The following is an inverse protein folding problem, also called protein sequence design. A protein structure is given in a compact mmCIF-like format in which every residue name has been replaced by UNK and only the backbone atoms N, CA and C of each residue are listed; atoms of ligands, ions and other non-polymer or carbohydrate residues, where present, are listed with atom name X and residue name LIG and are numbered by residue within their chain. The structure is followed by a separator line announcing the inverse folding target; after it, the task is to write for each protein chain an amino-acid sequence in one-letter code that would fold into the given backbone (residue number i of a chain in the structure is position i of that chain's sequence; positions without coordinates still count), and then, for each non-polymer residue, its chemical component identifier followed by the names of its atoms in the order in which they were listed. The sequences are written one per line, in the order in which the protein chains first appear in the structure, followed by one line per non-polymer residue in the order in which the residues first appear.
data_IF_331106206103
#
_entry.id   IF_331106206103
#
_cell.length_a   1.000
_cell.length_b   1.000
_cell.length_c   1.000
_cell.angle_alpha   90.00
_cell.angle_beta   90.00
_cell.angle_gamma   90.00
#
_symmetry.space_group_name_H-M   'P 1'
#
loop_
_entity.id
_entity.type
_entity.pdbx_description
1 polymer ?
#
# COMPACT_ATOMS: atom_id res chain seq x y z
N UNK A 1 16.81 22.76 16.51
CA UNK A 1 16.45 22.13 17.53
C UNK A 1 15.57 23.11 18.44
N UNK A 2 16.02 24.23 18.59
CA UNK A 2 14.90 25.35 19.16
C UNK A 2 13.68 25.28 18.46
N UNK A 3 13.99 25.13 17.27
CA UNK A 3 12.41 25.16 16.06
C UNK A 3 11.72 24.05 16.02
N UNK A 4 12.47 22.53 16.16
CA UNK A 4 11.54 21.62 16.42
C UNK A 4 10.49 20.90 17.58
N UNK A 5 10.90 22.22 18.95
CA UNK A 5 10.64 21.83 20.01
C UNK A 5 9.31 22.61 20.42
N UNK A 6 9.56 24.02 19.87
CA UNK A 6 8.50 25.02 19.44
C UNK A 6 6.87 24.35 18.20
N UNK A 7 7.75 23.44 17.32
CA UNK A 7 6.99 22.47 16.50
C UNK A 7 6.04 21.25 17.15
N UNK A 8 6.49 20.65 17.81
CA UNK A 8 5.80 19.52 18.29
C UNK A 8 4.44 20.25 19.35
N UNK A 9 5.26 21.36 20.02
CA UNK A 9 4.19 22.17 20.99
C UNK A 9 3.70 22.81 20.60
N UNK A 10 3.27 23.39 19.04
CA UNK A 10 2.09 24.16 18.23
C UNK A 10 0.94 22.87 17.59
N UNK A 11 1.63 21.93 16.99
CA UNK A 11 1.00 21.29 16.23
C UNK A 11 0.24 19.96 17.14
N UNK A 12 0.52 19.34 18.30
CA UNK A 12 -0.34 18.96 18.54
C UNK A 12 -1.97 19.19 19.30
N UNK A 13 -1.48 20.24 19.65
CA UNK A 13 -2.62 21.70 20.33
C UNK A 13 -3.65 21.86 19.44
N UNK A 14 -2.61 22.20 17.91
CA UNK A 14 -3.69 22.69 16.96
C UNK A 14 -4.57 21.37 16.53
N UNK A 15 -4.05 20.43 16.16
CA UNK A 15 -4.79 18.81 15.91
C UNK A 15 -5.89 18.70 17.02
N UNK A 16 -5.56 18.41 18.49
CA UNK A 16 -6.40 18.49 19.42
C UNK A 16 -7.60 19.94 19.10
N UNK A 17 -7.31 20.95 18.61
CA UNK A 17 -8.10 22.19 18.72
C UNK A 17 -8.90 22.03 17.11
N UNK A 18 -8.54 21.38 16.23
CA UNK A 18 -9.39 21.00 15.45
C UNK A 18 -10.05 19.78 15.08
N UNK A 19 -9.87 18.84 16.12
CA UNK A 19 -10.85 17.17 16.36
C UNK A 19 -12.11 17.70 17.59
N UNK A 20 -11.32 18.82 18.54
CA UNK A 20 -12.20 19.49 19.39
C UNK A 20 -13.43 20.12 18.81
N UNK A 21 -13.05 20.93 17.88
CA UNK A 21 -13.92 22.12 17.11
C UNK A 21 -14.78 21.41 16.07
N UNK A 22 -14.75 20.09 15.42
CA UNK A 22 -15.29 19.52 14.61
C UNK A 22 -16.37 18.99 15.51
N UNK A 23 -16.36 18.49 16.46
CA UNK A 23 -17.35 18.02 16.82
C UNK A 23 -18.58 18.69 17.31
N UNK A 24 -18.51 20.31 16.97
CA UNK A 24 -19.26 21.53 16.93
C UNK A 24 -20.16 22.00 15.55
N UNK A 25 -19.55 21.65 14.40
CA UNK A 25 -20.01 21.58 12.77
C UNK A 25 -19.71 20.60 12.23
N UNK A 26 -20.70 19.43 12.42
CA UNK A 26 -21.32 18.74 11.09
C UNK A 26 -21.24 19.45 9.87
N UNK A 27 -20.94 19.09 8.83
CA UNK A 27 -21.14 19.69 7.20
C UNK A 27 -22.14 18.74 6.78
N UNK A 28 -23.24 19.16 6.11
CA UNK A 28 -23.79 18.05 5.31
C UNK A 28 -23.63 16.89 4.86
N UNK A 29 -24.54 15.85 4.84
CA UNK A 29 -23.96 14.30 4.92
C UNK A 29 -22.69 14.37 3.35
N UNK A 30 -23.13 14.91 2.29
CA UNK A 30 -23.08 14.51 0.81
C UNK A 30 -21.79 15.33 0.63
N UNK A 31 -21.22 16.46 1.69
CA UNK A 31 -20.09 17.22 1.77
C UNK A 31 -19.17 16.25 2.57
N UNK A 32 -19.71 16.03 3.35
CA UNK A 32 -18.66 14.63 4.09
C UNK A 32 -18.01 13.59 3.79
N UNK A 33 -18.92 13.07 2.78
CA UNK A 33 -17.98 12.10 1.45
C UNK A 33 -16.64 12.89 0.64
N UNK A 34 -17.63 13.79 0.22
CA UNK A 34 -16.30 14.63 -0.80
C UNK A 34 -14.93 15.29 0.01
N UNK A 35 -15.43 15.76 1.28
CA UNK A 35 -14.41 16.05 1.86
C UNK A 35 -13.30 14.63 2.05
N UNK A 36 -13.69 13.70 2.92
CA UNK A 36 -12.79 12.38 3.11
C UNK A 36 -12.25 11.67 1.78
N UNK A 37 -12.69 11.80 0.73
CA UNK A 37 -12.61 11.56 -0.79
C UNK A 37 -11.08 12.49 -0.77
N UNK A 38 -11.18 13.56 -0.89
CA UNK A 38 -10.00 15.07 -1.49
C UNK A 38 -9.29 14.78 -0.20
N UNK A 39 -9.40 14.95 0.92
CA UNK A 39 -8.44 14.75 1.69
C UNK A 39 -7.27 13.45 1.59
N UNK A 40 -8.46 12.54 1.38
CA UNK A 40 -7.04 10.79 1.23
C UNK A 40 -6.61 10.95 0.01
N UNK A 41 -6.90 11.81 -1.20
CA UNK A 41 -6.31 12.03 -2.42
C UNK A 41 -5.01 13.01 -1.73
N UNK A 42 -5.23 13.81 -1.33
CA UNK A 42 -3.86 15.12 -0.64
C UNK A 42 -3.09 14.05 0.48
N UNK A 43 -3.63 12.92 1.28
CA UNK A 43 -2.50 12.46 1.88
C UNK A 43 -1.99 11.08 1.10
N UNK A 44 -2.69 10.61 0.00
CA UNK A 44 -1.83 9.82 -0.63
C UNK A 44 -0.69 10.62 -1.65
N UNK A 45 -0.84 12.00 -2.46
CA UNK A 45 -0.07 12.25 -3.16
C UNK A 45 0.80 12.55 -1.94
N UNK A 46 1.10 13.22 -0.82
CA UNK A 46 1.75 13.66 0.11
C UNK A 46 2.83 12.64 0.40
N UNK A 47 2.53 11.22 0.58
CA UNK A 47 3.43 10.04 1.45
C UNK A 47 4.05 10.45 -0.51
N UNK A 48 3.68 10.00 -1.38
CA UNK A 48 4.29 10.39 -2.71
C UNK A 48 5.31 11.08 -2.42
N UNK A 49 4.94 11.84 -2.67
CA UNK A 49 6.10 13.09 -2.66
C UNK A 49 7.06 13.33 -1.65
N UNK A 50 6.83 12.53 -0.22
CA UNK A 50 7.89 12.65 0.53
C UNK A 50 8.92 11.67 0.65
N UNK A 51 8.59 10.76 0.03
CA UNK A 51 8.97 9.42 -0.97
C UNK A 51 9.85 9.90 -1.95
N UNK A 52 9.08 10.98 -2.41
CA UNK A 52 10.43 11.61 -3.84
C UNK A 52 11.32 12.27 -3.34
N UNK A 53 10.89 13.18 -2.61
CA UNK A 53 12.01 14.49 -2.27
C UNK A 53 13.01 13.58 -1.12
N UNK A 54 12.97 12.33 -1.45
CA UNK A 54 14.41 11.61 -0.16
C UNK A 54 14.62 11.93 0.89
N UNK A 55 13.21 12.31 1.63
CA UNK A 55 13.23 11.90 3.21
C UNK A 55 13.68 11.27 3.85
N UNK A 56 14.67 10.89 4.76
CA UNK A 56 15.27 9.59 5.42
C UNK A 56 14.30 8.78 5.66
N UNK A 57 14.07 7.92 6.23
CA UNK A 57 12.99 6.95 6.49
C UNK A 57 12.56 6.79 7.37
N UNK A 58 13.34 7.54 8.11
CA UNK A 58 12.82 7.63 9.90
C UNK A 58 11.66 8.86 10.06
N UNK A 59 11.58 10.24 9.03
CA UNK A 59 10.77 11.02 8.87
C UNK A 59 9.65 10.50 8.55
N UNK A 60 9.64 9.73 7.38
CA UNK A 60 8.74 9.48 6.90
C UNK A 60 7.51 8.21 7.31
N UNK A 61 8.35 7.67 8.13
CA UNK A 61 7.80 6.71 8.84
C UNK A 61 7.39 6.76 10.15
N UNK A 62 7.56 8.27 10.58
CA UNK A 62 7.40 9.12 11.75
C UNK A 62 6.10 9.50 11.62
N UNK A 63 5.96 10.40 10.31
CA UNK A 63 4.77 10.87 9.96
C UNK A 63 3.63 10.26 9.84
N UNK A 64 4.08 9.25 8.80
CA UNK A 64 2.89 7.74 8.39
C UNK A 64 2.69 7.53 10.28
N UNK A 65 3.47 7.81 11.43
CA UNK A 65 2.38 6.76 12.04
C UNK A 65 1.57 7.88 13.01
N UNK A 66 2.13 9.11 12.66
CA UNK A 66 1.73 10.28 13.53
C UNK A 66 0.36 10.74 13.03
N UNK A 67 0.23 11.00 11.44
CA UNK A 67 -1.03 10.93 10.72
C UNK A 67 -1.95 10.13 10.63
N UNK A 68 -1.51 8.49 10.90
CA UNK A 68 -2.45 7.11 11.58
C UNK A 68 -2.95 7.34 12.51
N UNK A 69 -2.44 8.00 13.51
CA UNK A 69 -2.63 8.32 15.00
C UNK A 69 -3.64 8.97 14.99
N UNK A 70 -3.39 10.15 14.62
CA UNK A 70 -4.01 11.01 14.21
C UNK A 70 -5.65 10.84 13.79
N UNK A 71 -5.36 10.23 12.32
CA UNK A 71 -6.57 9.86 11.83
C UNK A 71 -7.32 9.21 12.59
N UNK A 72 -7.07 8.19 13.72
CA UNK A 72 -7.63 7.43 14.59
C UNK A 72 -8.48 7.81 15.39
N UNK A 73 -7.76 9.25 15.55
CA UNK A 73 -8.51 9.87 17.10
C UNK A 73 -9.54 10.60 16.59
N UNK A 74 -9.80 10.90 15.32
CA UNK A 74 -10.63 12.03 14.57
C UNK A 74 -12.03 11.34 14.92
N UNK A 75 -13.14 12.66 15.68
CA UNK A 75 -14.64 12.49 15.27
C UNK A 75 -14.81 12.36 13.62
N UNK A 76 -15.80 11.29 13.63
CA UNK A 76 -16.67 11.15 11.96
C UNK A 76 -16.90 12.07 11.38
N UNK A 77 -16.29 12.36 10.16
CA UNK A 77 -16.72 13.75 9.01
C UNK A 77 -17.92 13.39 8.49
N UNK A 78 -18.75 12.66 8.71
CA UNK A 78 -19.23 11.89 7.59
C UNK A 78 -19.98 10.79 7.60
N UNK A 79 -21.28 10.69 6.99
CA UNK A 79 -21.86 9.49 7.39
C UNK A 79 -21.41 8.27 7.23
N UNK A 80 -20.02 7.57 6.47
CA UNK A 80 -19.33 6.90 6.98
C UNK A 80 -18.63 6.52 8.12
N UNK A 81 -19.02 7.31 8.91
CA UNK A 81 -18.52 6.76 10.40
C UNK A 81 -17.16 6.60 10.83
N UNK A 82 -16.98 6.67 12.29
CA UNK A 82 -15.84 5.65 12.78
C UNK A 82 -16.17 4.12 13.02
N UNK A 83 -15.28 3.34 11.91
CA UNK A 83 -14.05 3.43 11.50
C UNK A 83 -13.45 3.39 10.08
N UNK A 84 -14.34 3.51 9.59
CA UNK A 84 -14.83 3.87 7.81
C UNK A 84 -13.34 4.70 7.11
N UNK A 85 -13.56 6.21 8.50
CA UNK A 85 -13.13 7.41 7.96
C UNK A 85 -11.49 7.00 8.12
N UNK A 86 -11.17 6.98 8.96
CA UNK A 86 -9.68 6.17 9.30
C UNK A 86 -9.20 5.47 9.04
N UNK A 87 -9.36 4.48 8.07
CA UNK A 87 -9.24 3.18 7.55
C UNK A 87 -8.99 3.61 6.20
N UNK A 88 -10.14 4.41 5.64
CA UNK A 88 -9.96 5.13 3.86
C UNK A 88 -8.62 5.78 4.07
N UNK A 89 -8.00 6.99 4.95
CA UNK A 89 -7.03 7.27 4.86
C UNK A 89 -6.17 6.92 5.49
N UNK A 90 -5.56 5.47 6.48
CA UNK A 90 -4.59 5.05 6.44
C UNK A 90 -4.46 4.31 5.13
N UNK A 91 -5.45 3.81 4.14
CA UNK A 91 -5.11 3.22 3.37
C UNK A 91 -4.49 4.17 1.97
N UNK A 92 -4.93 5.46 2.02
CA UNK A 92 -4.41 6.00 0.83
C UNK A 92 -3.14 6.46 1.16
N UNK A 93 -2.65 6.81 2.41
CA UNK A 93 -1.44 6.93 2.53
C UNK A 93 -0.48 5.84 2.44
N UNK A 94 -0.53 4.71 2.75
CA UNK A 94 -0.08 3.46 2.78
C UNK A 94 0.14 3.32 1.31
N UNK A 95 -0.75 3.41 0.68
CA UNK A 95 -0.90 3.30 -0.66
C UNK A 95 0.28 4.59 -1.81
N UNK A 96 0.36 5.68 -0.95
CA UNK A 96 1.09 6.93 -1.24
C UNK A 96 2.44 6.41 -0.86
N UNK A 97 2.63 5.73 -0.05
CA UNK A 97 4.07 5.97 0.65
C UNK A 97 4.85 4.24 0.02
N UNK A 98 3.88 3.59 -0.82
CA UNK A 98 4.31 2.41 -1.63
C UNK A 98 4.53 2.92 -2.81
N UNK A 99 3.64 3.83 -3.83
CA UNK A 99 3.97 4.37 -4.55
C UNK A 99 4.90 5.62 -4.94
N UNK A 100 5.60 5.91 -3.72
CA UNK A 100 6.30 7.22 -3.64
C UNK A 100 7.64 5.96 -3.89
N UNK A 101 7.46 5.27 -2.84
CA UNK A 101 8.79 4.18 -2.45
C UNK A 101 9.54 3.76 -3.83
N UNK A 102 8.44 3.06 -4.85
CA UNK A 102 8.42 2.69 -6.08
C UNK A 102 9.00 3.61 -7.29
N UNK A 103 8.59 5.14 -7.04
CA UNK A 103 9.48 6.03 -7.68
C UNK A 103 10.45 6.05 -7.16
N UNK A 104 10.50 6.33 -6.21
CA UNK A 104 12.13 6.85 -5.53
C UNK A 104 13.13 6.09 -5.94
N UNK A 105 12.84 4.44 -5.31
CA UNK A 105 13.51 3.22 -6.07
C UNK A 105 14.20 3.31 -7.57
N UNK A 106 13.34 3.80 -8.88
CA UNK A 106 13.66 4.20 -10.39
C UNK A 106 14.63 5.10 -10.42
N UNK A 107 14.21 6.40 -9.11
CA UNK A 107 15.13 7.04 -9.56
C UNK A 107 16.58 6.70 -9.09
N UNK A 108 16.74 5.91 -7.71
CA UNK A 108 17.90 5.45 -7.37
C UNK A 108 18.86 4.21 -8.66
N UNK A 109 18.11 3.51 -9.09
CA UNK A 109 18.64 2.50 -10.14
C UNK A 109 19.03 3.51 -11.25
N UNK A 110 18.58 4.36 -11.73
CA UNK A 110 18.60 5.33 -12.80
C UNK A 110 19.95 6.22 -12.80
N UNK A 111 20.64 6.57 -11.07
CA UNK A 111 21.56 7.32 -10.46
C UNK A 111 22.80 6.45 -10.80
N UNK A 112 22.24 5.16 -10.02
CA UNK A 112 23.64 3.85 -10.07
C UNK A 112 23.84 3.28 -11.61
N UNK A 113 23.01 3.75 -12.30
CA UNK A 113 23.21 3.24 -14.09
C UNK A 113 23.76 4.79 -14.89
N UNK A 114 24.08 5.79 -14.14
CA UNK A 114 25.01 7.10 -14.65
C UNK A 114 26.22 7.02 -13.99
N UNK A 115 26.07 6.59 -12.54
CA UNK A 115 27.13 6.87 -12.20
C UNK A 115 28.10 5.42 -11.92
N UNK A 116 28.12 4.42 -12.30
CA UNK A 116 28.86 2.71 -11.65
C UNK A 116 28.80 1.75 -12.44
N UNK A 117 28.52 1.77 -13.67
CA UNK A 117 28.42 0.69 -14.31
C UNK A 117 29.54 0.44 -15.89
N UNK A 118 30.32 -0.22 -15.96
CA UNK A 118 30.54 -1.43 -17.04
C UNK A 118 29.30 -2.21 -17.31
N UNK A 119 28.78 -2.06 -18.26
CA UNK A 119 27.91 -2.84 -18.91
C UNK A 119 27.49 -3.89 -18.03
N UNK A 120 26.23 -3.82 -17.37
CA UNK A 120 25.98 -5.14 -16.17
C UNK A 120 25.40 -5.86 -18.43
N UNK A 121 25.35 -7.31 -18.29
CA UNK A 121 25.06 -7.48 -19.92
C UNK A 121 23.53 -7.21 -19.67
N UNK A 122 22.74 -6.96 -20.54
CA UNK A 122 21.49 -6.40 -20.80
C UNK A 122 20.40 -7.49 -20.32
N UNK A 123 21.35 -9.00 -20.74
CA UNK A 123 20.32 -9.89 -20.09
C UNK A 123 20.37 -10.78 -18.54
N UNK A 124 20.83 -9.74 -17.56
CA UNK A 124 20.36 -9.76 -16.56
C UNK A 124 19.89 -8.94 -15.82
N UNK A 125 19.50 -7.55 -16.61
CA UNK A 125 18.73 -7.01 -15.80
C UNK A 125 17.53 -7.59 -15.39
N UNK A 126 16.90 -6.52 -13.92
CA UNK A 126 15.77 -6.87 -13.55
C UNK A 126 14.93 -6.25 -14.14
N UNK A 127 13.68 -6.36 -15.01
CA UNK A 127 12.79 -4.95 -15.32
C UNK A 127 11.92 -4.28 -14.21
N UNK A 128 12.38 -3.07 -14.10
CA UNK A 128 11.92 -2.05 -12.92
C UNK A 128 10.74 -2.46 -11.96
N UNK A 129 9.95 -2.68 -13.24
CA UNK A 129 8.25 -2.79 -12.45
C UNK A 129 7.89 -4.46 -12.30
N UNK A 130 7.52 -5.27 -13.12
CA UNK A 130 7.75 -6.65 -12.93
C UNK A 130 8.57 -7.37 -12.29
N UNK A 131 9.93 -6.70 -12.24
CA UNK A 131 11.14 -7.91 -11.79
C UNK A 131 11.19 -9.05 -12.31
N UNK A 132 10.46 -8.98 -13.90
CA UNK A 132 11.63 -9.96 -14.22
C UNK A 132 12.48 -10.08 -15.05
N UNK A 133 13.73 -11.07 -15.04
CA UNK A 133 14.83 -11.06 -15.86
C UNK A 133 14.80 -10.37 -17.14
N UNK A 134 15.26 -9.96 -17.63
CA UNK A 134 15.55 -10.05 -19.11
C UNK A 134 15.90 -11.09 -19.58
N UNK A 135 16.48 -11.94 -19.78
CA UNK A 135 16.40 -13.47 -19.95
C UNK A 135 15.85 -14.47 -19.54
N UNK A 136 14.61 -14.66 -20.49
CA UNK A 136 13.45 -15.11 -20.35
C UNK A 136 13.47 -16.74 -20.09
N UNK A 137 15.00 -17.65 -20.24
CA UNK A 137 15.17 -18.72 -19.98
C UNK A 137 15.32 -18.94 -18.26
N UNK A 138 16.37 -17.57 -17.62
CA UNK A 138 16.98 -17.75 -15.78
C UNK A 138 15.47 -17.26 -15.73
N UNK A 139 14.66 -16.49 -16.08
CA UNK A 139 12.81 -16.13 -15.39
C UNK A 139 12.10 -17.43 -15.24
N UNK A 140 12.12 -18.19 -16.40
CA UNK A 140 11.57 -19.86 -16.49
C UNK A 140 12.34 -20.64 -15.60
N UNK A 141 13.23 -20.56 -15.04
CA UNK A 141 14.15 -21.28 -14.27
C UNK A 141 13.71 -20.90 -12.35
N UNK A 142 14.04 -19.09 -12.56
CA UNK A 142 13.70 -18.80 -10.91
C UNK A 142 12.28 -19.10 -11.04
N UNK A 143 11.17 -18.93 -11.61
CA UNK A 143 9.71 -19.16 -11.15
C UNK A 143 9.21 -20.27 -11.09
N UNK A 144 10.12 -21.26 -11.88
CA UNK A 144 9.52 -22.54 -11.60
C UNK A 144 9.93 -23.28 -10.18
N UNK A 145 11.51 -23.01 -9.94
CA UNK A 145 11.72 -23.20 -8.74
C UNK A 145 11.09 -22.80 -7.72
N UNK A 146 10.35 -21.32 -7.53
CA UNK A 146 10.36 -20.73 -6.64
C UNK A 146 8.55 -21.10 -6.45
N UNK A 147 8.08 -21.26 -7.72
CA UNK A 147 6.63 -21.77 -7.71
C UNK A 147 6.63 -23.25 -7.06
N UNK A 148 7.61 -24.24 -7.04
CA UNK A 148 7.85 -25.86 -6.40
C UNK A 148 8.06 -25.43 -4.96
N UNK A 149 8.76 -24.32 -5.04
CA UNK A 149 9.37 -23.90 -3.06
C UNK A 149 8.11 -23.31 -2.41
N UNK A 150 7.05 -23.21 -2.69
CA UNK A 150 5.80 -22.55 -2.27
C UNK A 150 4.49 -23.55 -2.17
N UNK A 151 5.09 -24.98 -2.32
CA UNK A 151 3.91 -25.73 -2.53
C UNK A 151 3.75 -25.94 -1.22
N UNK A 152 4.13 -26.75 -0.06
CA UNK A 152 3.94 -26.88 1.28
C UNK A 152 3.47 -25.47 2.01
N UNK A 153 3.95 -24.50 1.97
CA UNK A 153 3.63 -23.32 2.65
C UNK A 153 1.88 -22.89 2.33
N UNK A 154 1.62 -22.68 0.63
CA UNK A 154 0.56 -22.45 0.21
C UNK A 154 -0.40 -23.58 0.41
N UNK A 155 -0.73 -25.09 0.35
CA UNK A 155 -0.76 -25.95 0.71
C UNK A 155 -1.42 -25.34 2.10
N UNK A 156 -0.63 -25.59 3.54
CA UNK A 156 -0.82 -25.35 4.85
C UNK A 156 -1.79 -24.14 4.65
N UNK A 157 -1.30 -22.88 4.27
CA UNK A 157 -2.45 -21.93 4.32
C UNK A 157 -4.14 -21.96 3.47
N UNK A 158 -4.04 -22.69 2.35
CA UNK A 158 -5.66 -23.35 1.89
C UNK A 158 -6.20 -24.07 2.82
N UNK A 159 -5.03 -25.16 3.58
CA UNK A 159 -5.96 -26.33 4.98
C UNK A 159 -6.48 -25.56 5.40
N UNK A 160 -5.79 -24.51 6.13
CA UNK A 160 -6.10 -23.71 7.22
C UNK A 160 -7.97 -22.63 6.76
N UNK A 161 -7.82 -22.54 5.66
CA UNK A 161 -8.55 -21.36 5.18
C UNK A 161 -10.19 -22.68 5.02
N UNK A 162 -9.71 -23.72 4.68
CA UNK A 162 -10.94 -24.63 4.25
C UNK A 162 -10.90 -24.64 5.95
N UNK A 163 -10.17 -25.38 6.71
CA UNK A 163 -10.56 -25.42 7.92
C UNK A 163 -11.31 -24.34 8.74
N UNK A 164 -10.71 -23.09 8.78
CA UNK A 164 -12.00 -21.85 9.25
C UNK A 164 -13.23 -22.33 8.79
N UNK A 165 -13.13 -21.78 7.69
CA UNK A 165 -14.48 -22.25 7.02
C UNK A 165 -15.39 -23.24 7.49
N UNK A 166 -14.96 -24.27 7.94
CA UNK A 166 -15.94 -25.48 8.25
C UNK A 166 -15.84 -25.55 9.84
N UNK A 167 -15.28 -24.49 10.41
CA UNK A 167 -15.72 -24.82 11.95
C UNK A 167 -16.67 -23.44 11.79
N UNK A 168 -16.18 -21.91 11.34
CA UNK A 168 -17.39 -20.92 11.42
C UNK A 168 -18.84 -21.07 11.10
N UNK A 169 -19.59 -22.13 10.79
CA UNK A 169 -20.53 -22.21 11.06
C UNK A 169 -21.30 -22.97 12.09
N UNK A 170 -20.09 -23.61 12.86
CA UNK A 170 -20.53 -24.24 14.28
C UNK A 170 -21.01 -23.22 15.27
N UNK A 171 -20.22 -22.16 15.21
CA UNK A 171 -20.28 -21.01 15.99
C UNK A 171 -21.66 -20.03 15.36
N UNK A 172 -21.72 -20.19 14.17
CA UNK A 172 -22.93 -19.20 13.87
C UNK A 172 -23.85 -19.71 12.26
N UNK A 173 -24.81 -20.68 12.76
CA UNK A 173 -25.36 -21.23 11.22
C UNK A 173 -25.53 -20.03 10.72
N UNK A 174 -26.42 -19.04 10.54
CA UNK A 174 -26.27 -18.00 9.81
C UNK A 174 -25.40 -18.10 8.47
N UNK A 175 -23.76 -18.24 9.08
CA UNK A 175 -22.95 -18.16 7.97
C UNK A 175 -22.70 -19.74 7.69
N UNK A 176 -23.61 -20.76 7.39
CA UNK A 176 -23.06 -21.69 6.65
C UNK A 176 -23.42 -21.84 5.11
N UNK A 177 -24.16 -21.26 4.72
CA UNK A 177 -23.69 -20.92 2.85
C UNK A 177 -22.87 -20.39 2.34
N UNK A 178 -22.46 -18.63 3.20
CA UNK A 178 -21.63 -18.31 2.61
C UNK A 178 -19.91 -19.24 2.81
N UNK A 179 -20.03 -19.96 3.89
CA UNK A 179 -18.75 -20.62 4.53
C UNK A 179 -18.87 -21.90 3.54
N UNK A 180 -19.83 -22.58 3.51
CA UNK A 180 -20.14 -23.71 1.93
C UNK A 180 -19.20 -23.12 0.99
N UNK A 181 -19.82 -21.95 0.36
CA UNK A 181 -19.32 -21.67 -0.88
C UNK A 181 -17.32 -21.12 -0.65
N UNK A 182 -17.43 -20.37 0.11
CA UNK A 182 -15.56 -20.71 0.53
C UNK A 182 -15.18 -21.96 0.85
N UNK A 183 -15.38 -22.41 1.40
CA UNK A 183 -15.32 -24.29 1.57
C UNK A 183 -14.63 -25.04 0.01
N UNK A 184 -15.60 -24.55 -0.71
CA UNK A 184 -15.52 -25.56 -1.89
C UNK A 184 -14.47 -24.59 -2.63
N UNK A 185 -14.47 -23.06 -2.48
CA UNK A 185 -13.84 -22.46 -3.50
C UNK A 185 -11.82 -22.65 -2.83
N UNK A 186 -11.62 -22.75 -1.28
CA UNK A 186 -10.69 -23.07 -1.16
C UNK A 186 -9.82 -24.45 -1.22
N UNK A 187 -11.27 -25.38 -1.13
CA UNK A 187 -10.67 -27.05 -1.19
C UNK A 187 -10.50 -27.45 -2.87
N UNK A 188 -10.75 -26.28 -3.93
CA UNK A 188 -10.61 -26.29 -5.35
C UNK A 188 -9.33 -26.02 -5.26
N UNK A 189 -9.34 -25.13 -5.17
CA UNK A 189 -7.69 -24.27 -5.20
C UNK A 189 -6.88 -25.25 -4.59
N UNK A 190 -6.86 -25.82 -3.25
CA UNK A 190 -6.07 -27.00 -2.70
C UNK A 190 -5.48 -28.20 -3.49
N UNK A 191 -7.09 -28.59 -4.19
CA UNK A 191 -6.80 -29.87 -4.94
C UNK A 191 -6.23 -29.32 -6.10
N UNK A 192 -6.47 -28.24 -7.05
CA UNK A 192 -5.69 -27.88 -7.98
C UNK A 192 -3.99 -27.45 -7.47
N UNK A 193 -3.71 -27.15 -6.69
CA UNK A 193 -2.40 -27.22 -6.38
C UNK A 193 -1.91 -28.14 -6.00
N UNK A 194 -2.75 -29.54 -5.37
CA UNK A 194 -1.71 -30.60 -5.53
C UNK A 194 -1.99 -30.94 -6.71
N UNK A 195 -2.72 -30.98 -7.65
CA UNK A 195 -2.46 -31.64 -8.96
C UNK A 195 -1.74 -31.03 -9.77
N UNK A 196 -1.49 -29.83 -9.88
CA UNK A 196 -0.72 -29.05 -10.69
C UNK A 196 0.93 -29.30 -10.62
N UNK A 197 1.40 -29.68 -9.19
CA UNK A 197 2.78 -29.88 -8.57
C UNK A 197 2.71 -31.40 -8.91
N UNK A 198 2.04 -32.04 -9.31
CA UNK A 198 2.76 -33.26 -10.20
C UNK A 198 3.23 -33.01 -11.48
N UNK A 199 2.88 -32.09 -12.14
CA UNK A 199 3.30 -32.12 -13.41
C UNK A 199 4.80 -31.32 -13.79
N UNK A 200 5.42 -32.45 -14.77
CA UNK A 200 7.04 -32.26 -14.35
C UNK A 200 7.50 -31.16 -15.28
N UNK A 201 6.34 -30.14 -16.07
CA UNK A 201 6.69 -28.53 -16.24
C UNK A 201 6.45 -27.79 -15.35
N UNK A 202 7.01 -27.29 -14.37
CA UNK A 202 6.36 -26.46 -13.41
C UNK A 202 6.15 -24.87 -13.48
N UNK A 203 7.20 -24.28 -14.97
CA UNK A 203 6.25 -23.49 -15.63
C UNK A 203 4.96 -23.47 -15.75
N UNK A 204 4.44 -24.56 -17.12
CA UNK A 204 3.19 -24.60 -17.38
C UNK A 204 2.71 -24.95 -16.48
N UNK A 205 2.57 -25.96 -15.37
CA UNK A 205 2.00 -25.85 -13.76
C UNK A 205 1.66 -24.31 -13.30
N UNK A 206 2.55 -23.73 -13.30
CA UNK A 206 2.25 -22.72 -12.26
C UNK A 206 1.24 -21.17 -13.68
N UNK A 207 1.23 -21.47 -14.76
CA UNK A 207 0.36 -21.02 -15.61
C UNK A 207 -1.07 -21.45 -15.56
N UNK A 208 -1.21 -22.42 -15.25
CA UNK A 208 -2.44 -23.71 -15.00
C UNK A 208 -2.89 -22.98 -13.87
N UNK A 209 -2.56 -23.44 -12.53
CA UNK A 209 -2.64 -22.82 -11.28
C UNK A 209 -3.02 -21.14 -10.99
N UNK A 210 -2.70 -20.17 -12.17
CA UNK A 210 -2.97 -18.79 -11.95
C UNK A 210 -3.82 -19.00 -12.82
N UNK A 211 -4.33 -19.52 -13.73
CA UNK A 211 -6.04 -19.60 -14.85
C UNK A 211 -6.51 -20.26 -13.47
N UNK A 212 -6.78 -20.79 -12.57
CA UNK A 212 -7.49 -21.85 -12.11
C UNK A 212 -7.99 -20.86 -11.28
N UNK A 213 -6.82 -20.20 -10.40
CA UNK A 213 -7.21 -19.36 -9.64
C UNK A 213 -8.12 -17.95 -9.44
N UNK A 214 -7.59 -17.28 -10.95
CA UNK A 214 -8.85 -16.36 -11.38
C UNK A 214 -9.93 -16.84 -11.50
N UNK A 215 -10.01 -17.72 -12.42
CA UNK A 215 -11.57 -18.98 -13.08
C UNK A 215 -12.50 -19.06 -12.15
N UNK A 216 -12.09 -19.78 -10.47
CA UNK A 216 -12.71 -20.09 -9.22
C UNK A 216 -13.23 -19.10 -8.71
N UNK A 217 -12.18 -17.81 -8.78
CA UNK A 217 -12.56 -16.75 -8.27
C UNK A 217 -13.80 -15.31 -8.46
N UNK A 218 -13.85 -15.54 -9.50
CA UNK A 218 -14.93 -15.08 -10.58
C UNK A 218 -16.39 -15.42 -10.31
N UNK A 219 -16.87 -16.94 -10.44
CA UNK A 219 -18.15 -17.33 -9.68
C UNK A 219 -17.72 -17.66 -8.39
N UNK A 220 -17.41 -17.56 -7.83
CA UNK A 220 -17.31 -17.71 -6.10
C UNK A 220 -17.67 -16.23 -5.51
N UNK A 221 -17.10 -15.37 -6.86
CA UNK A 221 -17.68 -13.88 -6.07
C UNK A 221 -19.03 -13.48 -6.46
N UNK A 222 -19.07 -13.82 -7.65
CA UNK A 222 -20.61 -13.92 -8.54
C UNK A 222 -21.79 -14.72 -7.68
N UNK A 223 -21.88 -16.33 -7.31
CA UNK A 223 -22.21 -16.45 -6.19
C UNK A 223 -22.15 -15.61 -4.71
N UNK A 224 -21.27 -15.27 -4.08
CA UNK A 224 -21.23 -14.58 -2.92
C UNK A 224 -22.46 -13.04 -3.25
N UNK A 225 -22.29 -12.67 -4.02
CA UNK A 225 -22.77 -11.51 -4.19
C UNK A 225 -24.61 -11.51 -4.62
N UNK A 226 -24.57 -12.60 -5.18
CA UNK A 226 -26.29 -13.00 -5.71
C UNK A 226 -26.63 -13.36 -4.14
N UNK A 227 -26.21 -15.22 -3.84
CA UNK A 227 -26.73 -15.35 -2.48
C UNK A 227 -26.80 -14.27 -1.39
N UNK A 228 -25.97 -13.45 -0.90
CA UNK A 228 -26.24 -12.43 -0.20
C UNK A 228 -26.96 -11.57 -0.49
N UNK A 229 -27.76 -10.84 -1.45
CA UNK A 229 -28.65 -10.57 -1.82
C UNK A 229 -29.98 -11.11 -1.60
N UNK A 230 -30.32 -12.59 -1.35
CA UNK A 230 -31.42 -13.64 -1.83
C UNK A 230 -31.61 -14.08 0.00
N UNK A 231 -30.44 -14.12 0.68
CA UNK A 231 -30.27 -15.36 1.95
C UNK A 231 -30.08 -14.33 3.01
N UNK A 232 -29.52 -13.35 3.63
CA UNK A 232 -29.13 -12.32 4.43
C UNK A 232 -29.92 -11.22 4.65
N UNK A 233 -31.21 -11.22 5.71
CA UNK A 233 -31.39 -10.01 6.43
C UNK A 233 -30.82 -9.72 7.33
N UNK A 234 -30.13 -8.77 7.48
CA UNK A 234 -29.91 -7.70 8.09
C UNK A 234 -27.65 -8.08 8.87
N UNK A 235 -27.46 -7.03 9.25
CA UNK A 235 -26.09 -7.06 9.50
C UNK A 235 -25.59 -8.29 10.70
N UNK A 236 -25.60 -9.51 10.08
CA UNK A 236 -25.36 -10.99 10.60
C UNK A 236 -23.41 -11.08 11.89
N UNK A 237 -22.64 -10.10 11.17
CA UNK A 237 -21.52 -10.78 11.17
C UNK A 237 -20.27 -9.31 12.22
N UNK A 238 -20.20 -9.33 13.37
CA UNK A 238 -19.32 -8.50 14.05
C UNK A 238 -18.11 -8.27 13.21
N UNK A 239 -17.05 -6.95 13.82
CA UNK A 239 -16.02 -6.46 13.22
C UNK A 239 -15.01 -7.50 13.38
N UNK A 240 -14.98 -8.04 14.06
CA UNK A 240 -13.94 -9.47 14.45
C UNK A 240 -13.77 -10.13 12.84
N UNK A 241 -14.71 -10.52 12.41
CA UNK A 241 -14.79 -11.38 11.24
C UNK A 241 -14.32 -10.68 10.05
N UNK A 242 -14.88 -9.00 10.02
CA UNK A 242 -14.11 -8.72 9.09
C UNK A 242 -12.70 -8.50 9.23
N UNK A 243 -11.98 -8.30 10.36
CA UNK A 243 -10.37 -7.86 10.25
C UNK A 243 -9.94 -9.23 10.27
N UNK A 244 -10.90 -10.85 10.42
CA UNK A 244 -10.09 -11.80 10.50
C UNK A 244 -9.77 -12.18 8.68
N UNK A 245 -11.24 -11.68 8.01
CA UNK A 245 -11.32 -11.72 6.69
C UNK A 245 -10.29 -10.99 5.73
N UNK A 246 -10.14 -10.01 6.46
CA UNK A 246 -9.34 -8.79 5.91
C UNK A 246 -7.42 -9.44 5.72
N UNK A 247 -7.04 -9.66 6.96
CA UNK A 247 -6.18 -10.61 7.30
C UNK A 247 -6.08 -11.86 6.59
N UNK A 248 -6.59 -12.93 6.40
CA UNK A 248 -6.82 -13.73 4.94
C UNK A 248 -6.75 -13.11 3.61
N UNK A 249 -7.15 -12.19 3.30
CA UNK A 249 -6.81 -11.79 1.72
C UNK A 249 -5.32 -10.54 1.38
N UNK A 250 -5.23 -10.34 2.66
CA UNK A 250 -3.35 -9.55 2.84
C UNK A 250 -2.94 -10.91 2.92
N UNK A 251 -2.71 -11.94 3.43
CA UNK A 251 -1.88 -13.23 3.33
C UNK A 251 -2.14 -13.83 1.56
N UNK A 252 -3.11 -13.73 1.47
CA UNK A 252 -3.65 -14.74 0.08
C UNK A 252 -2.30 -13.86 -0.41
N UNK A 253 -2.80 -12.23 -0.87
CA UNK A 253 -1.73 -11.45 -1.90
C UNK A 253 -0.14 -11.74 -1.77
N UNK A 254 0.66 -11.77 -0.65
CA UNK A 254 1.39 -12.43 -0.22
C UNK A 254 1.97 -13.39 -0.65
N UNK A 255 1.34 -14.53 -0.36
CA UNK A 255 1.23 -16.05 -1.15
C UNK A 255 1.26 -16.36 -2.56
N UNK A 256 0.41 -15.40 -3.12
CA UNK A 256 0.29 -15.11 -4.66
C UNK A 256 1.98 -15.17 -4.83
N UNK A 257 2.17 -13.85 -4.80
CA UNK A 257 3.41 -13.24 -4.67
C UNK A 257 4.41 -13.99 -4.35
N UNK A 258 4.85 -14.61 -3.65
CA UNK A 258 5.39 -15.34 -3.18
C UNK A 258 5.92 -16.56 -3.93
N UNK A 259 4.55 -17.25 -4.30
CA UNK A 259 4.37 -18.16 -5.52
C UNK A 259 4.99 -18.34 -7.06
N UNK A 260 5.30 -16.99 -7.31
CA UNK A 260 5.91 -16.40 -8.26
C UNK A 260 4.82 -16.46 -9.11
N UNK A 261 3.38 -16.57 -8.71
CA UNK A 261 2.54 -16.27 -10.39
C UNK A 261 2.72 -15.11 -10.87
N UNK A 262 2.27 -14.93 -12.31
CA UNK A 262 2.46 -14.23 -12.96
C UNK A 262 1.54 -13.01 -13.14
N UNK A 263 2.49 -11.89 -12.62
CA UNK A 263 1.58 -9.97 -12.67
C UNK A 263 0.22 -10.27 -13.18
N UNK A 264 0.27 -10.62 -14.18
CA UNK A 264 -1.69 -10.16 -15.06
C UNK A 264 -2.59 -11.57 -14.33
N UNK A 265 -2.01 -12.67 -13.80
CA UNK A 265 -3.06 -13.21 -12.73
C UNK A 265 -2.86 -13.07 -11.40
N UNK A 266 -1.91 -12.04 -10.60
CA UNK A 266 -2.40 -11.76 -9.48
C UNK A 266 -3.05 -10.15 -9.76
N UNK A 267 -2.77 -9.43 -10.43
CA UNK A 267 -3.28 -8.14 -11.23
C UNK A 267 -5.07 -8.20 -11.33
N UNK A 268 -5.43 -9.48 -12.20
CA UNK A 268 -6.57 -9.71 -12.38
C UNK A 268 -7.20 -10.74 -11.11
N UNK A 269 -6.33 -11.20 -10.49
CA UNK A 269 -7.49 -11.21 -9.49
C UNK A 269 -7.78 -10.51 -8.25
N UNK A 270 -6.70 -9.19 -8.43
CA UNK A 270 -7.11 -8.07 -7.24
C UNK A 270 -7.85 -7.59 -7.78
N UNK A 271 -8.35 -7.01 -8.79
CA UNK A 271 -9.51 -6.49 -9.92
C UNK A 271 -10.66 -7.22 -9.54
N UNK A 272 -10.62 -8.60 -9.81
CA UNK A 272 -12.28 -9.91 -9.52
C UNK A 272 -12.63 -9.37 -7.87
N UNK A 273 -11.45 -9.43 -7.04
CA UNK A 273 -12.01 -9.68 -5.46
C UNK A 273 -12.04 -8.15 -5.49
N UNK A 274 -11.64 -6.92 -5.59
CA UNK A 274 -11.68 -5.98 -5.59
C UNK A 274 -13.46 -5.42 -5.86
N UNK A 275 -13.71 -5.97 -7.25
CA UNK A 275 -15.17 -5.67 -7.29
C UNK A 275 -15.84 -6.85 -7.25
N UNK A 276 -15.78 -7.87 -6.41
CA UNK A 276 -16.53 -8.87 -5.61
C UNK A 276 -16.91 -7.82 -4.68
N UNK A 277 -16.05 -7.16 -3.21
CA UNK A 277 -16.17 -6.65 -2.59
C UNK A 277 -16.78 -5.58 -2.58
N UNK A 278 -16.94 -4.94 -3.75
CA UNK A 278 -17.22 -3.51 -4.00
C UNK A 278 -19.09 -3.96 -4.54
N UNK A 279 -19.22 -4.95 -4.84
CA UNK A 279 -20.44 -5.92 -5.18
C UNK A 279 -21.02 -6.12 -4.16
N UNK A 280 -20.53 -6.99 -3.10
CA UNK A 280 -20.96 -7.28 -1.97
C UNK A 280 -22.47 -6.44 -1.26
N UNK A 281 -22.87 -7.13 -0.60
CA UNK A 281 -24.15 -6.10 0.19
C UNK A 281 -23.35 -6.05 1.66
N UNK A 282 -24.08 -5.13 2.23
CA UNK A 282 -23.83 -4.73 3.60
C UNK A 282 -23.72 -6.10 4.71
N UNK A 283 -22.66 -6.60 5.00
CA UNK A 283 -22.75 -8.09 5.85
C UNK A 283 -22.10 -7.86 7.46
N UNK A 284 -21.26 -6.53 7.70
CA UNK A 284 -21.37 -7.00 8.91
C UNK A 284 -22.09 -4.95 9.77
N UNK A 285 -21.71 -4.85 10.91
CA UNK A 285 -21.87 -3.53 11.07
C UNK A 285 -21.20 -2.16 10.93
N UNK A 286 -20.03 -2.65 9.70
CA UNK A 286 -19.28 -1.52 9.61
C UNK A 286 -20.22 -1.32 8.14
N UNK A 287 -20.77 -2.42 7.72
CA UNK A 287 -21.20 -1.37 6.68
C UNK A 287 -20.93 -0.96 5.46
N UNK A 288 -21.33 -0.91 4.24
CA UNK A 288 -20.89 -0.01 3.08
C UNK A 288 -20.98 1.36 3.17
N UNK A 289 -20.10 2.16 2.83
CA UNK A 289 -17.96 1.67 1.92
C UNK A 289 -17.33 1.56 2.71
N UNK A 290 -17.60 1.19 4.04
CA UNK A 290 -16.04 0.72 4.93
C UNK A 290 -15.83 -0.56 4.82
N UNK A 291 -16.62 -1.35 4.54
CA UNK A 291 -15.53 -3.03 4.41
C UNK A 291 -15.62 -3.30 2.72
N UNK A 292 -15.56 -2.85 1.85
CA UNK A 292 -15.24 -3.00 0.59
C UNK A 292 -13.95 -2.02 0.92
N UNK A 293 -13.56 -0.64 1.62
CA UNK A 293 -12.76 -0.02 1.43
C UNK A 293 -11.26 -0.90 2.14
N UNK A 294 -11.77 -1.02 3.37
CA UNK A 294 -10.94 -2.38 4.21
C UNK A 294 -10.30 -3.57 3.54
N UNK A 295 -11.08 -4.36 2.99
CA UNK A 295 -10.88 -5.33 2.34
C UNK A 295 -10.13 -5.03 1.08
N UNK A 296 -9.77 -4.19 0.47
CA UNK A 296 -9.27 -3.32 -1.10
C UNK A 296 -7.90 -2.91 -0.47
N UNK A 297 -7.84 -2.17 0.78
CA UNK A 297 -6.87 -1.85 1.77
C UNK A 297 -5.53 -2.88 1.77
N UNK A 298 -6.56 -3.60 2.36
CA UNK A 298 -5.41 -5.23 3.02
C UNK A 298 -5.04 -5.91 1.65
N UNK A 299 -5.76 -6.10 0.88
CA UNK A 299 -5.84 -6.34 -0.69
C UNK A 299 -3.94 -5.86 -1.32
N UNK A 300 -4.24 -4.39 -1.17
CA UNK A 300 -3.15 -3.82 -1.40
C UNK A 300 -1.97 -3.73 -1.14
N UNK A 301 -2.10 -3.96 0.43
CA UNK A 301 -0.89 -3.96 1.61
C UNK A 301 -0.26 -5.39 1.40
N UNK A 302 -0.96 -6.58 0.58
CA UNK A 302 -0.67 -7.95 0.26
C UNK A 302 0.15 -8.05 -0.50
N UNK A 303 -0.63 -7.11 -1.95
CA UNK A 303 0.26 -7.17 -3.04
C UNK A 303 1.63 -6.45 -2.69
N UNK A 304 1.42 -5.62 -2.24
CA UNK A 304 2.87 -4.54 -1.83
C UNK A 304 3.95 -5.56 -1.09
N UNK A 305 3.75 -5.95 0.26
CA UNK A 305 4.51 -6.66 0.80
C UNK A 305 4.73 -8.30 0.16
N UNK A 306 4.29 -8.18 -0.78
CA UNK A 306 4.24 -9.67 -1.49
C UNK A 306 5.63 -9.36 -2.66
N UNK A 307 5.20 -8.02 -3.40
CA UNK A 307 6.14 -7.27 -4.03
C UNK A 307 7.57 -7.31 -3.77
N UNK A 308 7.71 -6.78 -2.39
CA UNK A 308 8.58 -6.85 -1.44
C UNK A 308 9.62 -7.69 -1.10
N UNK A 309 8.86 -9.19 -0.79
CA UNK A 309 9.53 -10.46 -0.57
C UNK A 309 9.57 -10.95 -2.00
N UNK A 310 9.26 -10.64 -2.92
CA UNK A 310 9.81 -11.45 -4.31
C UNK A 310 10.57 -10.99 -4.81
N UNK A 311 10.93 -9.25 -4.54
CA UNK A 311 11.97 -8.43 -4.86
C UNK A 311 13.18 -9.04 -4.41
N UNK A 312 13.26 -9.36 -3.00
CA UNK A 312 14.31 -9.80 -2.41
C UNK A 312 14.74 -11.12 -2.33
N UNK A 313 13.69 -11.94 -3.35
CA UNK A 313 14.38 -13.21 -3.42
C UNK A 313 15.04 -13.43 -4.88
N UNK A 314 14.25 -11.95 -5.83
CA UNK A 314 14.95 -12.08 -7.30
C UNK A 314 16.50 -11.75 -7.12
N UNK A 315 16.37 -10.32 -6.43
CA UNK A 315 17.99 -9.81 -5.48
C UNK A 315 18.83 -11.08 -5.45
N UNK A 316 18.34 -12.18 -4.66
CA UNK A 316 19.36 -12.49 -3.75
C UNK A 316 19.52 -14.24 -4.67
N UNK A 317 18.54 -14.02 -5.75
CA UNK A 317 19.41 -15.31 -7.05
C UNK A 317 19.90 -14.51 -8.21
N UNK A 318 19.92 -13.05 -8.61
CA UNK A 318 20.97 -12.66 -8.88
C UNK A 318 22.42 -12.71 -8.74
N UNK A 319 22.08 -11.90 -7.32
CA UNK A 319 23.88 -12.65 -6.51
C UNK A 319 24.36 -13.82 -6.35
N UNK A 320 23.78 -14.40 -6.34
CA UNK A 320 24.22 -16.03 -6.39
C UNK A 320 24.37 -16.43 -8.15
N UNK A 321 24.24 -16.07 -9.03
CA UNK A 321 24.09 -16.35 -10.54
C UNK A 321 25.25 -15.88 -11.20
N UNK A 322 25.32 -14.47 -10.58
CA UNK A 322 26.20 -13.59 -11.44
C UNK A 322 27.46 -13.16 -10.50
N UNK A 323 28.29 -13.44 -9.91
CA UNK A 323 29.44 -13.01 -9.42
C UNK A 323 30.50 -13.18 -10.11
N UNK A 324 31.05 -12.12 -11.34
CA UNK A 324 31.61 -11.44 -10.50
C UNK A 324 31.61 -9.80 -9.11
N UNK A 325 32.40 -9.38 -8.66
CA UNK A 325 31.84 -8.67 -7.55
C UNK A 325 31.48 -7.66 -8.20
N UNK A 326 30.31 -6.99 -7.84
CA UNK A 326 29.55 -5.99 -7.50
C UNK A 326 30.60 -5.28 -6.65
N UNK A 327 31.94 -3.88 -6.66
CA UNK A 327 31.90 -3.84 -5.23
C UNK A 327 31.14 -2.85 -4.28
N UNK A 328 31.23 -3.90 -2.96
CA UNK A 328 30.08 -4.12 -2.19
C UNK A 328 29.65 -2.03 -1.82
N UNK A 329 30.09 -1.21 -2.06
CA UNK A 329 30.14 0.42 -2.05
C UNK A 329 28.94 0.34 -3.09
N UNK A 330 28.33 -0.27 -3.82
CA UNK A 330 27.28 0.14 -4.94
C UNK A 330 26.35 -0.40 -4.89
N UNK A 331 26.39 -1.56 -3.97
CA UNK A 331 25.09 -2.29 -3.42
C UNK A 331 24.26 -1.11 -2.27
N UNK A 332 22.60 -1.04 -3.64
CA UNK A 332 21.91 -0.59 -2.29
C UNK A 332 21.49 -1.42 -1.28
N UNK A 333 21.01 -1.30 0.14
CA UNK A 333 20.41 -1.87 0.87
C UNK A 333 19.06 -2.11 0.38
N UNK A 334 18.80 -3.73 0.98
CA UNK A 334 17.66 -3.92 -0.05
C UNK A 334 16.36 -3.59 0.68
N UNK A 335 16.30 -2.63 1.69
CA UNK A 335 15.26 -2.44 2.71
C UNK A 335 15.03 -0.65 2.42
N UNK A 336 15.89 0.19 3.33
CA UNK A 336 16.11 1.35 3.15
C UNK A 336 16.40 2.16 1.87
N UNK A 337 16.94 1.34 1.02
CA UNK A 337 17.00 1.91 -0.42
C UNK A 337 18.81 2.68 -0.46
N UNK A 338 19.37 2.58 0.88
CA UNK A 338 20.61 3.51 0.40
C UNK A 338 20.98 2.90 0.07
N UNK A 339 22.55 3.49 -0.52
CA UNK A 339 24.16 3.38 -1.00
C UNK A 339 24.62 2.45 0.16
N UNK A 340 25.47 2.05 -0.43
CA UNK A 340 26.33 1.66 0.43
C UNK A 340 27.58 2.34 0.96
N UNK A 341 27.84 3.02 -0.18
CA UNK A 341 28.80 4.58 0.36
C UNK A 341 27.68 5.60 0.43
N UNK A 342 28.42 6.33 1.40
CA UNK A 342 27.74 7.42 2.40
C UNK A 342 27.92 8.60 1.66
N UNK A 343 29.07 8.81 0.18
CA UNK A 343 29.41 9.62 -0.50
C UNK A 343 28.68 9.73 -1.83
N UNK A 344 27.67 8.56 -2.04
CA UNK A 344 26.91 8.45 -2.75
C UNK A 344 25.75 8.81 -2.53
N UNK A 345 25.81 8.21 -1.32
CA UNK A 345 24.23 8.55 -0.33
C UNK A 345 23.97 10.09 -0.86
N UNK A 346 25.23 10.50 0.07
CA UNK A 346 24.63 11.90 0.36
C UNK A 346 24.78 12.73 -0.87
N UNK A 347 24.95 12.58 -2.17
CA UNK A 347 25.40 13.56 -3.58
C UNK A 347 23.75 12.89 -3.97
N UNK A 348 23.67 11.60 -4.23
CA UNK A 348 21.80 10.98 -4.47
C UNK A 348 21.02 12.15 -4.23
N UNK A 349 21.10 12.20 -2.37
CA UNK A 349 19.84 12.62 -1.76
C UNK A 349 19.79 14.24 -2.12
N UNK A 350 21.02 14.58 -1.91
CA UNK A 350 21.38 16.28 -1.92
C UNK A 350 20.70 16.41 -3.74
N UNK A 351 20.99 15.59 -5.04
CA UNK A 351 20.78 16.22 -6.01
C UNK A 351 19.24 15.84 -6.06
N UNK A 352 18.74 14.92 -5.74
CA UNK A 352 17.52 14.27 -5.55
C UNK A 352 16.47 15.58 -5.28
N UNK A 353 17.17 15.70 -3.69
CA UNK A 353 16.19 16.76 -2.59
C UNK A 353 16.22 18.72 -3.57
N UNK A 354 17.57 18.62 -4.32
CA UNK A 354 17.30 20.18 -5.59
C UNK A 354 15.83 19.51 -6.36
N UNK A 355 15.66 18.47 -7.08
CA UNK A 355 15.18 18.13 -8.11
C UNK A 355 13.34 18.56 -7.90
N UNK A 356 13.39 18.24 -6.45
CA UNK A 356 12.16 18.04 -6.18
C UNK A 356 11.81 19.11 -5.76
N UNK A 357 12.60 19.87 -5.66
CA UNK A 357 12.19 21.65 -5.06
C UNK A 357 10.27 21.67 -6.38
N UNK A 358 10.96 22.07 -7.63
CA UNK A 358 9.45 22.75 -8.26
C UNK A 358 8.28 21.82 -7.74
N UNK A 359 8.45 20.75 -7.94
CA UNK A 359 6.91 19.63 -7.81
C UNK A 359 6.52 19.94 -6.62
N UNK A 360 7.44 19.72 -5.28
CA UNK A 360 6.83 20.11 -4.10
C UNK A 360 6.10 21.05 -3.70
N UNK A 361 6.93 22.81 -4.20
CA UNK A 361 6.11 23.88 -4.35
C UNK A 361 5.08 23.86 -5.00
N UNK A 362 5.11 23.18 -6.32
CA UNK A 362 3.40 23.22 -6.82
C UNK A 362 2.49 22.52 -6.00
N UNK A 363 2.48 21.45 -5.46
CA UNK A 363 1.82 20.71 -4.63
C UNK A 363 1.40 21.62 -3.47
N UNK A 364 2.58 21.66 -2.65
CA UNK A 364 1.82 22.72 -1.39
C UNK A 364 1.14 23.93 -1.78
N UNK A 365 1.74 24.41 -2.78
CA UNK A 365 0.92 25.81 -3.53
C UNK A 365 -0.56 25.45 -4.12
N UNK A 366 -1.03 24.20 -4.41
CA UNK A 366 -2.31 23.72 -4.81
C UNK A 366 -3.25 23.63 -3.43
N UNK A 367 -2.47 22.94 -2.73
CA UNK A 367 -2.75 22.45 -1.16
C UNK A 367 -3.59 23.11 -0.35
N UNK A 368 -2.28 24.68 -0.74
CA UNK A 368 -3.15 25.80 0.14
C UNK A 368 -3.98 26.73 -0.53
N UNK A 369 -3.95 26.66 -2.27
CA UNK A 369 -5.10 27.14 -2.98
C UNK A 369 -6.15 25.98 -2.58
N UNK A 370 -6.35 24.95 -2.32
CA UNK A 370 -7.17 23.94 -2.02
C UNK A 370 -8.31 24.20 -0.83
N UNK A 371 -7.62 24.73 0.09
CA UNK A 371 -7.69 24.76 1.73
C UNK A 371 -8.01 26.21 1.93
N UNK A 372 -7.91 27.55 0.67
CA UNK A 372 -8.66 28.30 0.77
C UNK A 372 -9.84 28.42 0.17
N UNK A 373 -10.42 27.52 -1.24
CA UNK A 373 -11.33 27.49 -2.18
C UNK A 373 -12.36 26.76 -1.30
N UNK A 374 -11.84 25.25 -0.28
CA UNK A 374 -12.84 24.74 0.18
C UNK A 374 -14.11 25.38 1.32
N UNK A 375 -13.80 26.71 2.24
CA UNK A 375 -14.30 27.32 2.97
C UNK A 375 -15.33 28.02 2.15
N UNK A 376 -15.39 28.32 0.44
CA UNK A 376 -16.08 29.00 0.26
C UNK A 376 -17.32 28.15 -0.43
N UNK A 377 -17.56 26.48 -0.20
CA UNK A 377 -18.23 25.75 -0.56
C UNK A 377 -18.87 25.36 0.66
N UNK A 378 -18.26 25.73 2.16
CA UNK A 378 -18.78 25.06 3.30
C UNK A 378 -18.39 25.88 4.76
N UNK A 379 -18.93 26.84 4.82
CA UNK A 379 -18.38 27.75 5.94
C UNK A 379 -18.16 27.49 6.88
N UNK A 380 -18.99 25.91 7.31
CA UNK A 380 -18.37 24.93 8.47
C UNK A 380 -17.07 24.61 8.52
N UNK A 381 -16.42 24.48 7.19
CA UNK A 381 -14.92 24.17 7.02
C UNK A 381 -13.71 25.18 7.06
N UNK A 382 -14.45 26.32 7.11
CA UNK A 382 -13.17 27.31 7.63
C UNK A 382 -12.40 27.28 8.46
N UNK A 383 -12.21 27.57 9.99
CA UNK A 383 -11.64 26.94 11.12
C UNK A 383 -10.80 25.73 10.37
N UNK A 384 -10.78 24.71 10.41
CA UNK A 384 -9.95 23.32 9.91
C UNK A 384 -8.96 23.97 8.66
N UNK A 385 -9.94 24.39 8.13
CA UNK A 385 -8.80 24.88 6.52
C UNK A 385 -8.20 25.90 6.71
N UNK A 386 -7.73 27.34 7.25
CA UNK A 386 -7.45 27.77 7.74
C UNK A 386 -5.68 27.32 8.87
N UNK A 387 -6.20 26.14 9.19
CA UNK A 387 -4.96 25.53 10.11
C UNK A 387 -4.10 24.84 9.20
N UNK A 388 -5.06 24.45 8.43
CA UNK A 388 -4.01 23.30 7.20
C UNK A 388 -3.63 24.22 6.07
N UNK A 389 -4.02 25.79 5.40
CA UNK A 389 -3.28 26.54 4.87
C UNK A 389 -1.89 27.41 5.55
N UNK A 390 -2.25 27.54 7.14
CA UNK A 390 -0.88 27.57 8.14
C UNK A 390 -0.05 26.87 7.75
N UNK A 391 -0.49 25.37 7.97
CA UNK A 391 0.58 24.35 7.73
C UNK A 391 1.03 24.07 6.94
N UNK A 392 0.25 24.10 5.47
CA UNK A 392 1.04 24.26 3.99
C UNK A 392 1.65 25.07 3.65
N UNK A 393 1.23 26.75 3.85
CA UNK A 393 2.33 27.81 3.46
C UNK A 393 3.08 27.73 4.24
N UNK A 394 3.47 27.03 5.62
CA UNK A 394 4.61 27.04 6.37
C UNK A 394 6.10 26.04 6.05
N UNK A 395 4.97 24.76 5.78
CA UNK A 395 5.88 24.09 4.87
C UNK A 395 6.39 24.67 3.26
N UNK A 396 5.49 25.61 2.52
CA UNK A 396 5.99 25.95 1.05
C UNK A 396 7.17 26.75 2.16
N UNK A 397 6.76 27.77 2.63
CA UNK A 397 7.83 28.92 3.00
C UNK A 397 9.44 28.19 3.82
N UNK A 398 8.84 27.13 4.65
CA UNK A 398 9.79 26.42 4.70
C UNK A 398 10.69 25.64 3.76
N UNK A 399 10.09 25.33 2.95
CA UNK A 399 10.51 24.30 1.72
C UNK A 399 11.78 25.80 0.81
N UNK A 400 11.21 26.72 0.37
CA UNK A 400 11.68 27.43 -0.15
C UNK A 400 13.09 28.13 0.39
N UNK A 401 12.90 28.60 1.81
CA UNK A 401 14.21 28.80 2.77
C UNK A 401 14.82 28.11 2.39
N UNK A 402 15.10 26.65 2.75
CA UNK A 402 15.71 25.75 3.11
C UNK A 402 16.58 25.33 1.78
N UNK A 403 15.74 25.41 0.62
CA UNK A 403 16.26 25.67 -0.56
C UNK A 403 17.90 26.42 -1.11
N UNK A 404 17.26 27.31 -0.10
CA UNK A 404 18.55 28.73 -0.62
C UNK A 404 19.86 28.39 0.27
N UNK A 405 19.71 27.39 1.42
CA UNK A 405 21.17 26.53 1.92
C UNK A 405 22.32 26.00 1.15
N UNK A 406 23.40 26.35 1.52
CA UNK A 406 24.66 25.83 -0.14
C UNK A 406 24.44 24.47 0.13
N UNK A 407 24.84 23.96 1.40
CA UNK A 407 24.44 22.75 1.54
C UNK A 407 22.98 22.35 1.70
N UNK A 408 22.69 21.75 0.87
CA UNK A 408 21.37 20.40 0.32
C UNK A 408 21.22 19.13 0.74
N UNK A 409 22.46 18.59 1.67
CA UNK A 409 22.09 17.24 2.63
C UNK A 409 21.36 18.03 4.21
N UNK A 410 22.06 19.30 4.32
CA UNK A 410 22.04 19.40 5.67
C UNK A 410 20.56 20.34 5.67
N UNK A 411 20.06 20.72 4.58
CA UNK A 411 18.68 21.51 3.81
C UNK A 411 17.31 20.22 4.19
N UNK A 412 18.09 19.01 3.71
CA UNK A 412 17.16 18.34 3.59
C UNK A 412 16.93 17.80 5.15
N UNK A 413 18.04 17.01 5.90
CA UNK A 413 17.69 17.29 7.34
C UNK A 413 16.98 18.04 8.14
N UNK A 414 17.14 18.96 8.19
CA UNK A 414 16.26 20.52 8.12
C UNK A 414 15.02 20.45 8.10
N UNK A 415 14.33 20.34 6.46
CA UNK A 415 13.26 20.67 6.23
C UNK A 415 12.13 19.40 6.92
N UNK A 416 13.23 17.92 6.95
CA UNK A 416 12.53 17.04 7.30
C UNK A 416 11.89 16.78 8.81
N UNK A 417 12.77 17.97 9.52
CA UNK A 417 12.33 17.69 10.97
C UNK A 417 11.49 18.66 11.21
N UNK A 418 11.01 19.45 10.19
CA UNK A 418 9.98 21.06 10.18
C UNK A 418 8.71 20.28 9.70
N UNK A 419 8.73 18.97 8.85
CA UNK A 419 7.97 18.19 8.40
C UNK A 419 7.21 17.16 9.57
#
# INVERSE_FOLDING_TARGET
LLFGRVWVGVHVPAWTALCVLQRFTLPEPAVGKVVVAASALVFFLQQVYLSHAALSDAHRLAYLAIASLGFIGLAPWSELGTPAEPAYMVCAMASGEVMGYLIHRRARYRHLARVQLPAVPPSAALHPWSLAFADAAVEARYTASKFTSTYVPLVLFLSVCVACCVMIPCLDFSLWIPCMHLTALWSTLLVARIWVHRLADQQRARLLFGRVWVGVHVPAWTALCVLQRFTLPEPAVGKVVVAASALVFFLQQVYLSHAALSDAHRLAYLAIASLGFIGLAPWSELGTPAEPAYMVCAMASGEVMGYLIHRRARYRHLARVQLPAVPPSAALHPWSLAFADAAVEARYTASKFTSTYVPLVLFLSVCVACCVMIPCLDFSLWIPCMHLTALWSTLLVARIWVHRLADQQRARLLFGRVW
#
